data_IF_127951804227
#
_entry.id   IF_127951804227
#
_cell.length_a   1.000
_cell.length_b   1.000
_cell.length_c   1.000
_cell.angle_alpha   90.00
_cell.angle_beta   90.00
_cell.angle_gamma   90.00
#
_symmetry.space_group_name_H-M   'P 1'
#
loop_
_entity.id
_entity.type
_entity.pdbx_description
1 polymer ?
#
# COMPACT_ATOMS: atom_id res chain seq x y z
N UNK A 1 4.93 -13.16 -11.23
CA UNK A 1 3.97 -13.27 -11.73
C UNK A 1 2.44 -12.50 -11.14
N UNK A 2 1.84 -12.77 -11.26
CA UNK A 2 0.57 -11.79 -11.00
C UNK A 2 -0.25 -12.71 -10.17
N UNK A 3 -0.79 -11.67 -8.88
CA UNK A 3 -1.73 -12.23 -8.21
C UNK A 3 -2.66 -11.46 -7.16
N UNK A 4 -4.00 -11.65 -6.74
CA UNK A 4 -4.60 -11.01 -5.72
C UNK A 4 -4.85 -11.07 -4.52
N UNK A 5 -4.86 -9.87 -3.56
CA UNK A 5 -5.25 -10.25 -2.33
C UNK A 5 -6.84 -9.59 -1.88
N UNK A 6 -7.54 -10.85 -0.99
CA UNK A 6 -8.63 -9.89 -0.85
C UNK A 6 -8.56 -9.14 0.60
N UNK A 7 -9.30 -8.24 0.81
CA UNK A 7 -9.37 -7.57 1.79
C UNK A 7 -10.14 -7.02 2.08
N UNK A 8 -10.39 -5.34 2.52
CA UNK A 8 -11.11 -4.66 2.83
C UNK A 8 -10.63 -2.98 2.79
N UNK A 9 -11.53 -2.25 2.56
CA UNK A 9 -10.72 -0.78 2.02
C UNK A 9 -9.92 -0.02 3.34
N UNK A 10 -10.20 -0.49 4.53
CA UNK A 10 -9.32 -0.28 5.65
C UNK A 10 -8.20 -0.94 5.80
N UNK A 11 -8.57 -1.90 5.48
CA UNK A 11 -7.17 -3.23 5.90
C UNK A 11 -6.44 -3.06 4.84
N UNK A 12 -7.01 -2.70 2.95
CA UNK A 12 -5.67 -2.39 2.00
C UNK A 12 -5.29 -0.98 2.38
N UNK A 13 -6.02 0.59 2.88
CA UNK A 13 -5.01 0.95 3.25
C UNK A 13 -3.39 0.71 4.30
N UNK A 14 -4.06 0.15 5.45
CA UNK A 14 -3.04 -0.57 6.52
C UNK A 14 -1.98 -1.14 5.29
N UNK A 15 -2.36 -1.59 4.31
CA UNK A 15 -1.47 -3.12 3.56
C UNK A 15 -0.32 -2.14 2.64
N UNK A 16 -1.18 -0.45 2.18
CA UNK A 16 -0.21 0.16 1.15
C UNK A 16 0.33 0.86 2.23
N UNK A 17 0.66 1.21 3.31
CA UNK A 17 1.70 1.63 4.34
C UNK A 17 2.62 0.67 5.27
N UNK A 18 2.33 -0.43 5.44
CA UNK A 18 3.27 -1.33 5.52
C UNK A 18 3.75 -2.97 5.23
N UNK A 19 3.10 -2.69 4.62
CA UNK A 19 2.72 -4.39 3.70
C UNK A 19 1.82 -4.93 4.16
N UNK A 20 2.66 -6.15 4.25
CA UNK A 20 1.46 -7.57 4.59
C UNK A 20 2.16 -8.09 5.39
N UNK A 21 1.45 -8.18 6.83
CA UNK A 21 2.08 -8.60 8.15
C UNK A 21 0.50 -10.03 8.31
N UNK A 22 1.36 -10.74 8.52
CA UNK A 22 0.78 -12.24 8.36
C UNK A 22 -0.21 -12.07 9.99
N UNK A 23 -1.35 -12.42 9.89
CA UNK A 23 -2.09 -12.52 11.30
C UNK A 23 -1.83 -14.19 12.17
N UNK A 24 -1.48 -14.86 11.38
CA UNK A 24 -1.36 -16.41 11.85
C UNK A 24 -0.33 -17.07 11.26
N UNK A 25 0.69 -16.12 10.59
CA UNK A 25 2.35 -16.58 10.29
C UNK A 25 2.06 -16.65 8.45
N UNK A 26 0.97 -16.45 8.35
CA UNK A 26 0.70 -16.54 6.48
C UNK A 26 0.14 -15.71 6.18
N UNK A 27 0.40 -15.06 4.80
CA UNK A 27 -0.44 -14.36 3.85
C UNK A 27 -0.34 -15.35 2.88
N UNK A 28 -1.87 -14.98 2.63
CA UNK A 28 -2.43 -15.92 1.03
C UNK A 28 -2.89 -14.69 0.10
N UNK A 29 -1.97 -15.29 -0.68
CA UNK A 29 -3.49 -14.49 -2.68
C UNK A 29 -3.44 -15.80 -3.25
N UNK A 30 -3.85 -15.35 -3.84
CA UNK A 30 -4.63 -16.38 -5.14
C UNK A 30 -4.10 -15.72 -6.93
N UNK A 31 -4.38 -16.68 -7.76
CA UNK A 31 -3.83 -16.10 -8.79
C UNK A 31 -5.82 -15.98 -9.97
N UNK A 32 -6.78 -16.20 -9.00
CA UNK A 32 -8.30 -15.91 -9.35
C UNK A 32 -8.52 -15.18 -9.06
N UNK A 33 -9.05 -14.07 -9.85
CA UNK A 33 -9.72 -12.39 -9.78
C UNK A 33 -11.39 -12.64 -8.98
N UNK A 34 -11.70 -13.74 -9.68
CA UNK A 34 -12.93 -13.82 -9.37
C UNK A 34 -13.02 -14.53 -7.86
N UNK A 35 -12.80 -15.25 -7.43
CA UNK A 35 -12.07 -15.84 -6.25
C UNK A 35 -11.99 -14.99 -5.35
N UNK A 36 -10.74 -14.08 -5.28
CA UNK A 36 -10.21 -12.59 -4.81
C UNK A 36 -11.64 -12.06 -4.46
N UNK A 37 -12.27 -11.55 -5.50
CA UNK A 37 -13.46 -10.65 -5.30
C UNK A 37 -14.67 -11.57 -4.06
N UNK A 38 -14.97 -12.65 -4.67
CA UNK A 38 -15.76 -13.33 -4.09
C UNK A 38 -15.52 -13.28 -2.24
N UNK A 39 -14.40 -13.69 -2.30
CA UNK A 39 -13.62 -13.57 -0.59
C UNK A 39 -13.51 -12.15 0.01
N UNK A 40 -13.32 -11.18 -0.80
CA UNK A 40 -13.12 -10.04 -0.31
C UNK A 40 -14.65 -9.17 -0.17
N UNK A 41 -15.50 -9.73 -0.84
CA UNK A 41 -16.85 -9.19 -0.45
C UNK A 41 -17.51 -10.45 1.01
N UNK A 42 -16.96 -11.15 1.19
CA UNK A 42 -17.57 -12.55 2.38
C UNK A 42 -16.95 -11.63 3.46
N UNK A 43 -15.51 -10.97 3.53
CA UNK A 43 -14.71 -10.28 4.35
C UNK A 43 -15.42 -9.10 4.96
N UNK A 44 -16.00 -8.10 3.49
CA UNK A 44 -16.45 -6.92 3.85
C UNK A 44 -17.32 -6.96 4.34
N UNK A 45 -18.78 -7.75 4.24
CA UNK A 45 -19.94 -8.46 4.81
C UNK A 45 -19.88 -8.39 6.22
N UNK A 46 -18.89 -9.26 7.06
CA UNK A 46 -18.66 -9.71 8.04
C UNK A 46 -17.81 -8.73 8.78
N UNK A 47 -17.22 -8.03 8.24
CA UNK A 47 -16.37 -6.59 9.22
C UNK A 47 -17.27 -5.72 8.68
N UNK A 48 -18.24 -5.17 8.33
CA UNK A 48 -19.41 -4.01 7.89
C UNK A 48 -18.40 -3.24 7.26
N UNK A 49 -17.38 -3.16 6.35
CA UNK A 49 -16.69 -2.70 5.54
C UNK A 49 -16.49 -2.55 3.69
N UNK A 50 -15.79 -1.99 3.63
CA UNK A 50 -15.73 -2.05 1.62
C UNK A 50 -15.25 -3.11 1.52
N UNK A 51 -15.38 -3.93 0.32
CA UNK A 51 -14.88 -4.98 -0.58
C UNK A 51 -13.29 -4.20 -1.15
N UNK A 52 -12.14 -5.08 -1.00
CA UNK A 52 -11.33 -4.14 -1.97
C UNK A 52 -10.47 -5.46 -2.48
N UNK A 53 -9.56 -5.59 -3.12
CA UNK A 53 -8.79 -6.43 -4.08
C UNK A 53 -7.57 -5.60 -4.48
N UNK A 54 -6.16 -6.03 -3.85
CA UNK A 54 -5.10 -5.86 -4.22
C UNK A 54 -4.58 -6.44 -4.99
N UNK A 55 -3.86 -5.94 -6.50
CA UNK A 55 -3.31 -6.41 -7.20
C UNK A 55 -1.88 -6.56 -6.93
N UNK A 56 -0.74 -7.84 -7.14
CA UNK A 56 0.46 -7.59 -6.55
C UNK A 56 1.26 -8.31 -7.68
N UNK A 57 2.57 -8.17 -7.97
CA UNK A 57 3.16 -9.09 -8.96
C UNK A 57 4.50 -9.87 -7.69
N UNK A 58 4.42 -10.76 -7.55
CA UNK A 58 5.40 -11.55 -6.70
C UNK A 58 6.26 -12.23 -7.71
N UNK A 59 7.42 -12.68 -7.33
CA UNK A 59 8.34 -13.00 -7.50
C UNK A 59 8.68 -14.12 -7.24
N UNK A 60 8.33 -15.68 -7.40
CA UNK A 60 8.51 -16.48 -6.75
C UNK A 60 9.63 -17.15 -6.07
N UNK A 61 10.84 -16.71 -6.90
CA UNK A 61 12.08 -16.84 -6.67
C UNK A 61 12.97 -16.20 -5.80
N UNK A 62 11.83 -15.05 -5.84
CA UNK A 62 12.55 -14.37 -4.27
C UNK A 62 12.50 -14.89 -2.81
N UNK A 63 11.40 -16.01 -2.77
CA UNK A 63 10.84 -16.48 -1.29
C UNK A 63 11.85 -17.98 -1.15
N UNK A 64 11.90 -18.23 0.00
CA UNK A 64 12.86 -19.58 0.32
C UNK A 64 11.88 -20.45 0.27
N UNK A 65 12.38 -21.97 -0.17
CA UNK A 65 11.15 -22.89 -0.69
C UNK A 65 10.40 -22.88 0.65
N UNK A 66 10.93 -23.40 2.09
CA UNK A 66 10.18 -23.46 3.15
C UNK A 66 8.82 -22.40 3.46
N UNK A 67 9.50 -21.29 2.71
CA UNK A 67 8.02 -20.03 2.86
C UNK A 67 7.15 -19.58 2.21
N UNK A 68 7.51 -20.46 0.92
CA UNK A 68 6.27 -19.98 -0.07
C UNK A 68 5.82 -21.71 -0.82
N UNK A 69 4.36 -21.65 -0.81
CA UNK A 69 4.06 -22.42 -1.32
C UNK A 69 2.72 -22.50 -2.27
N UNK A 70 2.47 -23.03 -3.53
CA UNK A 70 2.22 -22.91 -4.53
C UNK A 70 1.01 -24.21 -4.91
N UNK A 71 -0.08 -23.73 -4.97
CA UNK A 71 -1.41 -25.42 -4.80
C UNK A 71 -2.38 -24.48 -5.65
N UNK A 72 -2.38 -25.04 -6.70
CA UNK A 72 -3.47 -24.64 -7.50
C UNK A 72 -3.89 -23.34 -8.22
N UNK A 73 -4.75 -22.51 -7.77
CA UNK A 73 -4.77 -21.08 -7.63
C UNK A 73 -4.77 -20.34 -6.35
N UNK A 74 -3.89 -20.96 -5.31
CA UNK A 74 -4.05 -20.55 -4.09
C UNK A 74 -2.11 -20.30 -3.91
N UNK A 75 -1.59 -19.01 -3.12
CA UNK A 75 -0.40 -18.60 -3.18
C UNK A 75 -0.10 -18.69 -1.35
N UNK A 76 0.50 -18.94 -0.48
CA UNK A 76 0.81 -18.79 0.64
C UNK A 76 2.45 -18.14 0.74
N UNK A 77 2.43 -17.38 1.58
CA UNK A 77 3.35 -17.14 2.24
C UNK A 77 3.97 -17.02 3.45
N UNK A 78 5.22 -17.60 4.00
CA UNK A 78 5.01 -17.73 5.46
C UNK A 78 6.05 -16.78 6.00
N UNK A 79 5.58 -15.26 5.58
CA UNK A 79 6.54 -14.21 6.25
C UNK A 79 5.67 -12.95 5.96
N UNK A 80 6.31 -11.73 6.52
CA UNK A 80 6.12 -10.46 5.53
C UNK A 80 6.03 -9.85 4.51
N UNK A 81 4.94 -9.25 3.58
CA UNK A 81 5.49 -9.30 2.24
C UNK A 81 5.52 -7.76 2.30
N UNK A 82 6.39 -7.01 1.22
CA UNK A 82 6.46 -5.78 1.77
C UNK A 82 5.60 -5.22 0.86
N UNK A 83 4.76 -4.17 0.88
CA UNK A 83 4.34 -3.26 -0.14
C UNK A 83 4.60 -3.25 -1.30
N UNK A 84 5.75 -2.93 -2.20
CA UNK A 84 6.81 -2.61 -3.35
C UNK A 84 5.69 -4.03 -4.03
N UNK A 85 5.33 -5.07 -3.85
CA UNK A 85 4.54 -5.80 -4.27
C UNK A 85 3.52 -5.77 -5.30
N UNK A 86 2.68 -4.37 -4.24
CA UNK A 86 1.96 -3.80 -4.90
C UNK A 86 1.87 -3.36 -5.95
N UNK A 87 0.89 -3.41 -7.40
CA UNK A 87 0.52 -2.83 -8.39
C UNK A 87 -0.74 -2.32 -8.87
N UNK A 88 -0.71 -1.43 -9.26
CA UNK A 88 -1.56 -0.39 -9.97
C UNK A 88 -2.16 -1.39 -11.35
N UNK A 89 -3.43 -0.82 -11.90
CA UNK A 89 -4.25 -1.43 -12.75
C UNK A 89 -3.17 -1.34 -13.85
N UNK A 90 -2.34 -0.42 -14.44
CA UNK A 90 -1.32 -0.62 -15.21
C UNK A 90 0.37 -1.33 -15.41
N UNK A 91 -0.01 -1.98 -14.09
CA UNK A 91 0.65 -2.87 -13.85
C UNK A 91 2.08 -2.44 -13.08
N UNK A 92 2.17 -0.64 -12.89
CA UNK A 92 2.99 -0.03 -11.80
C UNK A 92 3.33 -0.25 -10.58
N UNK A 93 4.65 -0.07 -9.84
CA UNK A 93 4.49 -0.20 -8.62
C UNK A 93 3.79 0.91 -7.84
N UNK A 94 3.02 0.11 -7.17
CA UNK A 94 2.10 1.69 -6.22
C UNK A 94 2.98 1.88 -5.59
N UNK A 95 3.21 3.51 -5.53
CA UNK A 95 4.12 4.43 -4.85
C UNK A 95 3.49 4.31 -3.40
N UNK A 96 4.44 4.25 -2.39
CA UNK A 96 3.55 4.16 -0.87
C UNK A 96 3.09 5.47 -0.28
N UNK A 97 2.09 5.31 0.22
CA UNK A 97 1.00 6.52 0.58
C UNK A 97 1.78 8.25 0.54
N UNK A 98 3.00 7.64 1.50
CA UNK A 98 3.83 8.98 1.58
C UNK A 98 5.13 9.56 0.83
N UNK A 99 4.86 8.49 -0.14
CA UNK A 99 5.63 9.43 -1.45
C UNK A 99 4.72 9.63 -2.25
N UNK A 100 3.15 10.20 -2.32
CA UNK A 100 2.79 10.46 -3.60
C UNK A 100 2.58 12.09 -3.47
N UNK A 101 2.44 12.80 -4.50
CA UNK A 101 2.39 14.32 -4.11
C UNK A 101 1.13 14.74 -2.73
N UNK A 102 0.46 13.99 -2.97
CA UNK A 102 -0.42 14.60 -1.44
C UNK A 102 0.43 14.05 -0.18
N UNK A 103 1.01 12.99 -0.23
CA UNK A 103 1.98 12.30 1.19
C UNK A 103 3.01 12.98 1.54
N UNK A 104 4.02 13.78 0.26
CA UNK A 104 4.63 14.76 0.56
C UNK A 104 4.57 16.71 0.89
N UNK A 105 3.04 16.55 0.05
CA UNK A 105 2.47 17.86 0.79
C UNK A 105 1.90 17.95 2.41
N UNK A 106 1.13 16.48 2.59
CA UNK A 106 0.86 16.41 4.22
C UNK A 106 2.29 16.79 4.72
N UNK A 107 3.11 15.84 4.54
CA UNK A 107 4.47 15.76 5.36
C UNK A 107 4.90 17.33 5.45
N UNK A 108 5.27 17.75 4.52
CA UNK A 108 5.83 19.32 4.29
C UNK A 108 4.76 20.29 5.05
N UNK A 109 3.27 20.42 5.09
CA UNK A 109 2.15 21.22 5.83
C UNK A 109 2.40 20.66 7.28
N UNK A 110 2.83 19.38 7.78
CA UNK A 110 3.06 19.68 9.27
C UNK A 110 4.51 20.26 9.41
N UNK A 111 5.40 19.52 9.18
CA UNK A 111 6.90 19.99 9.12
C UNK A 111 7.00 22.14 9.11
N UNK A 112 6.01 22.32 8.27
CA UNK A 112 5.44 23.75 8.80
C UNK A 112 4.42 24.41 9.20
N UNK A 113 3.87 23.32 10.22
CA UNK A 113 2.78 23.85 10.71
C UNK A 113 1.24 24.57 10.34
N UNK A 114 1.33 24.41 8.34
CA UNK A 114 0.33 24.83 7.75
C UNK A 114 -0.73 23.92 8.02
N UNK A 115 -2.09 24.30 7.92
CA UNK A 115 -3.42 23.35 7.58
C UNK A 115 -3.09 22.44 6.53
N UNK A 116 -3.55 21.34 6.47
CA UNK A 116 -3.58 20.56 5.07
C UNK A 116 -4.06 20.72 3.89
N UNK A 117 -4.87 21.65 3.70
CA UNK A 117 -6.00 21.96 2.82
C UNK A 117 -5.24 23.66 2.67
N UNK A 118 -4.56 24.02 2.94
CA UNK A 118 -3.52 25.83 2.55
C UNK A 118 -2.34 25.19 2.17
N UNK A 119 -2.26 25.52 0.78
CA UNK A 119 -0.51 25.60 0.64
C UNK A 119 -0.19 26.64 0.93
N UNK A 120 1.67 26.49 1.10
CA UNK A 120 1.79 27.51 2.18
C UNK A 120 2.38 28.86 1.59
N UNK A 121 1.35 30.01 2.26
CA UNK A 121 1.60 30.88 1.81
C UNK A 121 2.69 31.79 1.37
N UNK A 122 3.17 32.36 0.50
CA UNK A 122 4.42 33.18 0.04
C UNK A 122 4.91 34.42 1.61
N UNK A 123 4.08 34.31 2.65
CA UNK A 123 4.20 35.21 3.77
C UNK A 123 4.21 34.10 4.87
N UNK A 124 4.28 33.13 4.72
CA UNK A 124 4.98 31.65 5.56
C UNK A 124 6.18 32.14 6.39
N UNK A 125 6.33 32.08 7.82
CA UNK A 125 7.50 32.75 8.40
C UNK A 125 8.68 31.68 8.51
N UNK A 126 8.21 30.74 8.44
CA UNK A 126 9.34 29.51 7.51
C UNK A 126 9.77 29.71 6.14
N UNK A 127 9.16 30.45 5.58
CA UNK A 127 9.79 30.77 4.06
C UNK A 127 10.51 32.23 4.11
N UNK A 128 10.60 32.85 5.34
CA UNK A 128 11.47 33.81 5.96
C UNK A 128 12.46 34.07 4.80
N UNK A 129 12.74 35.18 4.15
CA UNK A 129 13.71 36.24 3.72
C UNK A 129 15.06 35.49 3.57
N UNK A 130 15.49 35.38 1.79
CA UNK A 130 16.89 35.19 1.70
C UNK A 130 17.35 36.13 2.14
N UNK A 131 18.36 35.58 2.82
CA UNK A 131 19.49 36.66 2.89
C UNK A 131 20.12 36.13 2.18
N UNK A 132 20.26 37.82 1.26
CA UNK A 132 20.92 37.37 -0.34
C UNK A 132 22.70 37.13 0.61
N UNK A 133 22.87 35.96 0.25
CA UNK A 133 24.41 36.00 -0.08
C UNK A 133 25.15 36.57 -1.09
N UNK A 134 25.25 38.10 -0.99
CA UNK A 134 26.00 38.65 -1.84
C UNK A 134 26.89 37.66 -1.83
N UNK A 135 28.03 38.03 -2.91
CA UNK A 135 28.96 37.61 -3.71
C UNK A 135 29.74 37.96 -3.39
#
# INVERSE_FOLDING_TARGET
MRVYFWTTKRRAARIRMVGFVPRRGRVWFTTNLGYAKRRAQTQARRTKDQAEVLTCLLNPGSFKPNRYLHQNHIIVIRNKVPQSVLIDQRGMVVLPAHLTAEGISRWVNRLLGVKPHKGVSKRHPGLGNNVLVRS
#
